data_IF_782205245367
#
_entry.id   IF_782205245367
#
_cell.length_a   1.000
_cell.length_b   1.000
_cell.length_c   1.000
_cell.angle_alpha   90.00
_cell.angle_beta   90.00
_cell.angle_gamma   90.00
#
_symmetry.space_group_name_H-M   'P 1'
#
loop_
_entity.id
_entity.type
_entity.pdbx_description
1 polymer ?
#
# COMPACT_ATOMS: atom_id res chain seq x y z
N UNK A 1 8.84 -8.71 6.03
CA UNK A 1 9.67 -9.03 4.78
C UNK A 1 9.22 -6.99 4.11
N UNK A 2 10.15 -6.60 3.66
CA UNK A 2 10.68 -5.47 3.45
C UNK A 2 9.64 -4.94 1.54
N UNK A 3 8.91 -4.10 1.34
CA UNK A 3 8.66 -3.85 0.09
C UNK A 3 9.19 -2.30 -0.11
N UNK A 4 10.07 -1.94 -1.24
CA UNK A 4 9.95 -0.79 -2.15
C UNK A 4 8.91 -0.82 -2.75
N UNK A 5 8.98 0.49 -2.96
CA UNK A 5 8.09 0.96 -4.05
C UNK A 5 8.34 2.58 -4.08
N UNK A 6 9.23 2.68 -5.91
CA UNK A 6 9.76 3.84 -5.90
C UNK A 6 10.76 3.87 -4.74
N UNK A 7 10.77 5.32 -3.76
CA UNK A 7 11.71 5.92 -2.84
C UNK A 7 11.49 5.52 -1.64
N UNK A 8 10.04 4.58 -1.14
CA UNK A 8 9.37 4.34 -0.14
C UNK A 8 9.81 3.03 -0.04
N UNK A 9 10.62 2.54 1.56
CA UNK A 9 10.91 1.16 1.84
C UNK A 9 9.46 1.35 2.95
N UNK A 10 8.99 -0.08 3.28
CA UNK A 10 7.50 -0.17 4.20
C UNK A 10 7.86 -1.35 4.71
N UNK A 11 8.22 -1.77 5.75
CA UNK A 11 8.02 -2.74 6.83
C UNK A 11 6.87 -3.60 6.80
N UNK A 12 6.41 -4.50 6.06
CA UNK A 12 5.49 -5.46 5.62
C UNK A 12 5.02 -5.89 6.79
N UNK A 13 5.88 -6.35 7.58
CA UNK A 13 5.73 -7.57 9.27
C UNK A 13 4.89 -5.79 10.49
N UNK A 14 5.09 -4.89 10.49
CA UNK A 14 4.55 -3.83 10.86
C UNK A 14 3.30 -3.56 10.59
N UNK A 15 3.01 -3.99 9.38
CA UNK A 15 1.65 -3.13 8.80
C UNK A 15 0.39 -3.77 9.73
N UNK A 16 -0.62 -3.00 10.36
CA UNK A 16 -1.75 -3.59 11.06
C UNK A 16 -3.06 -3.49 9.38
N UNK A 17 -2.74 -2.43 8.83
CA UNK A 17 -3.74 -2.23 8.00
C UNK A 17 -3.74 -1.87 6.69
N UNK A 18 -3.92 -1.93 6.06
CA UNK A 18 -4.05 -1.14 4.70
C UNK A 18 -4.98 -0.94 4.14
N UNK A 19 -5.23 0.71 3.98
CA UNK A 19 -6.56 1.14 3.52
C UNK A 19 -6.31 1.56 2.01
N UNK A 20 -6.80 1.12 0.60
CA UNK A 20 -6.45 1.51 -0.27
C UNK A 20 -7.70 2.66 -0.83
N UNK A 21 -7.67 3.65 -1.64
CA UNK A 21 -8.18 4.82 -1.92
C UNK A 21 -8.18 4.63 -3.89
N UNK A 22 -9.28 3.67 -4.35
CA UNK A 22 -9.04 3.57 -5.62
C UNK A 22 -9.77 4.67 -6.23
N UNK A 23 -10.65 5.83 -5.62
CA UNK A 23 -10.65 7.06 -6.21
C UNK A 23 -9.45 7.57 -6.07
N UNK A 24 -8.53 7.50 -5.57
CA UNK A 24 -7.50 9.14 -5.07
C UNK A 24 -6.15 8.54 -5.21
N UNK A 25 -5.83 6.88 -5.91
CA UNK A 25 -4.34 6.69 -6.31
C UNK A 25 -3.36 6.69 -5.31
N UNK A 26 -3.75 6.34 -4.18
CA UNK A 26 -2.87 6.09 -2.80
C UNK A 26 -3.32 5.23 -2.11
N UNK A 27 -2.31 4.70 -1.12
CA UNK A 27 -2.80 3.78 -0.12
C UNK A 27 -2.12 4.42 1.16
N UNK A 28 -3.16 3.89 1.93
CA UNK A 28 -3.04 4.26 3.55
C UNK A 28 -2.58 3.26 4.23
N UNK A 29 -1.42 3.30 4.50
CA UNK A 29 -0.63 2.16 5.30
C UNK A 29 -0.64 2.08 7.29
N UNK A 30 -1.48 1.76 7.84
CA UNK A 30 -1.59 2.14 9.26
C UNK A 30 -0.71 0.86 10.16
N UNK A 31 0.57 0.85 11.05
CA UNK A 31 1.04 0.67 11.65
C UNK A 31 0.51 0.30 12.89
N UNK A 32 0.03 1.27 13.55
CA UNK A 32 -0.71 1.19 14.84
C UNK A 32 -1.68 2.90 14.60
N UNK A 33 -2.47 2.81 16.25
CA UNK A 33 -3.44 3.69 16.25
C UNK A 33 -2.97 4.99 15.77
N UNK A 34 -2.11 5.77 15.67
CA UNK A 34 -0.90 7.15 15.55
C UNK A 34 -0.21 7.10 14.44
N UNK A 35 0.75 6.02 14.12
CA UNK A 35 1.52 6.38 12.84
C UNK A 35 0.44 5.73 11.52
N UNK A 36 0.72 6.30 10.95
CA UNK A 36 0.26 5.97 9.73
C UNK A 36 1.17 6.74 8.29
N UNK A 37 1.27 6.02 6.93
CA UNK A 37 1.99 6.67 6.18
C UNK A 37 1.04 6.72 5.06
N UNK A 38 1.19 7.85 3.82
CA UNK A 38 0.50 7.89 2.88
C UNK A 38 1.36 7.68 1.79
N UNK A 39 0.91 6.46 0.82
CA UNK A 39 1.47 5.94 0.16
C UNK A 39 0.78 6.40 -1.35
N UNK A 40 1.53 7.88 -1.68
CA UNK A 40 0.89 8.13 -2.96
C UNK A 40 1.60 7.49 -4.59
N UNK A 41 0.53 7.15 -5.16
CA UNK A 41 1.14 6.52 -6.47
C UNK A 41 0.76 6.98 -7.50
N UNK A 42 2.01 8.18 -8.57
CA UNK A 42 1.57 8.70 -9.79
C UNK A 42 1.20 8.04 -10.51
N UNK A 43 1.02 6.67 -10.76
CA UNK A 43 0.67 5.99 -12.02
C UNK A 43 -0.31 4.50 -11.59
N UNK A 44 -1.45 4.54 -11.90
CA UNK A 44 -1.97 3.41 -11.80
C UNK A 44 -1.43 2.26 -11.71
N UNK A 45 -0.77 2.06 -12.39
CA UNK A 45 -0.04 0.36 -12.91
C UNK A 45 1.29 0.48 -11.98
N UNK A 46 1.64 1.20 -11.09
CA UNK A 46 2.35 1.31 -9.81
C UNK A 46 1.24 0.68 -8.51
N UNK A 47 0.22 1.82 -8.54
CA UNK A 47 -1.10 0.75 -7.83
C UNK A 47 -0.88 -0.56 -7.73
N UNK A 48 -1.10 -1.40 -8.80
CA UNK A 48 -1.79 -2.32 -8.65
C UNK A 48 -1.04 -3.30 -9.04
N UNK A 49 0.35 -3.19 -9.25
CA UNK A 49 1.56 -3.78 -8.33
C UNK A 49 1.87 -3.93 -7.08
N UNK A 50 1.76 -2.64 -6.85
CA UNK A 50 1.66 -3.08 -5.14
C UNK A 50 0.61 -3.85 -4.49
N UNK A 51 -0.39 -3.62 -5.39
CA UNK A 51 -1.50 -4.25 -4.46
C UNK A 51 -1.39 -6.17 -4.95
N UNK A 52 -0.71 -6.57 -6.44
CA UNK A 52 -0.51 -7.47 -6.47
C UNK A 52 0.57 -8.37 -5.49
N UNK A 53 2.11 -7.38 -5.41
CA UNK A 53 2.86 -7.92 -4.43
C UNK A 53 2.40 -7.88 -3.27
N UNK A 54 1.27 -7.06 -2.46
CA UNK A 54 0.99 -7.39 -1.26
C UNK A 54 0.06 -8.63 -0.95
N UNK A 55 -0.41 -9.24 -2.43
CA UNK A 55 -1.32 -10.13 -2.24
C UNK A 55 -2.59 -10.11 -2.37
N UNK A 56 -3.00 -8.85 -2.30
CA UNK A 56 -4.42 -8.52 -2.54
C UNK A 56 -5.23 -8.55 -3.63
N UNK A 57 -4.89 -9.19 -4.63
CA UNK A 57 -5.16 -9.60 -5.80
C UNK A 57 -7.07 -10.42 -5.79
N UNK A 58 -7.48 -10.60 -5.02
CA UNK A 58 -8.86 -10.80 -4.65
C UNK A 58 -9.93 -9.93 -4.19
N UNK A 59 -9.63 -8.51 -4.53
CA UNK A 59 -10.64 -7.44 -3.96
C UNK A 59 -11.24 -7.00 -5.36
N UNK A 60 -11.01 -7.66 -6.09
CA UNK A 60 -11.52 -7.19 -7.37
C UNK A 60 -12.81 -8.27 -7.96
N UNK A 61 -13.60 -8.99 -7.17
CA UNK A 61 -14.47 -10.09 -7.06
C UNK A 61 -15.93 -9.13 -6.80
#
# INVERSE_FOLDING_TARGET
MFLQIDDVVINTDKIRLIRINDKANHVMIYFDENHSKKVSFPHAEDMDRFLTEIGRKDFSA
#
